data_IF_128117456282
#
_entry.id   IF_128117456282
#
_cell.length_a   1.000
_cell.length_b   1.000
_cell.length_c   1.000
_cell.angle_alpha   90.00
_cell.angle_beta   90.00
_cell.angle_gamma   90.00
#
_symmetry.space_group_name_H-M   'P 1'
#
loop_
_entity.id
_entity.type
_entity.pdbx_description
1 polymer ?
#
# COMPACT_ATOMS: atom_id res chain seq x y z
N UNK A 1 -12.58 -6.62 1.33
CA UNK A 1 -12.11 -6.77 2.77
C UNK A 1 -10.73 -7.06 2.44
N UNK A 2 -9.45 -5.91 3.25
CA UNK A 2 -8.42 -5.63 2.85
C UNK A 2 -8.17 -7.08 4.51
N UNK A 3 -7.26 -8.22 3.79
CA UNK A 3 -6.86 -9.17 4.46
C UNK A 3 -5.50 -8.82 6.17
N UNK A 4 -5.94 -7.67 6.82
CA UNK A 4 -5.12 -7.35 7.89
C UNK A 4 -3.71 -6.34 7.40
N UNK A 5 -3.47 -5.52 8.01
CA UNK A 5 -2.55 -4.80 7.67
C UNK A 5 -0.94 -5.66 8.20
N UNK A 6 -1.02 -6.61 9.22
CA UNK A 6 -0.03 -7.10 9.86
C UNK A 6 0.59 -7.83 9.29
N UNK A 7 0.28 -8.41 7.74
CA UNK A 7 1.02 -9.01 6.75
C UNK A 7 1.76 -8.48 5.44
N UNK A 8 1.38 -7.25 5.51
CA UNK A 8 2.18 -6.19 4.73
C UNK A 8 3.73 -6.01 4.98
N UNK A 9 4.30 -5.97 4.14
CA UNK A 9 5.65 -5.26 4.14
C UNK A 9 5.42 -3.50 4.25
N UNK A 10 4.74 -3.16 3.49
CA UNK A 10 4.54 -1.70 3.44
C UNK A 10 2.91 -1.46 3.32
N UNK A 11 2.75 -0.35 3.82
CA UNK A 11 1.11 0.32 2.82
C UNK A 11 1.21 1.29 2.53
N UNK A 12 0.53 1.08 1.27
CA UNK A 12 0.00 2.55 0.39
C UNK A 12 -1.46 2.98 0.57
N UNK A 13 -1.07 4.37 0.89
CA UNK A 13 -2.32 4.76 1.50
C UNK A 13 -2.73 5.87 0.12
N UNK A 14 -4.10 5.86 -0.85
CA UNK A 14 -4.70 6.74 -1.68
C UNK A 14 -5.30 7.79 -1.24
N UNK A 15 -4.84 9.00 -0.69
CA UNK A 15 -5.49 10.07 -0.36
C UNK A 15 -6.31 11.07 -1.19
N UNK A 16 -7.66 11.70 -0.90
CA UNK A 16 -8.38 12.90 -1.17
C UNK A 16 -7.87 14.00 -0.95
N UNK A 17 -7.80 15.17 -1.53
CA UNK A 17 -6.96 16.46 -1.51
C UNK A 17 -7.97 17.57 -1.65
N UNK A 18 -9.23 17.45 -1.92
CA UNK A 18 -10.42 18.00 -2.35
C UNK A 18 -11.49 18.26 -1.75
N UNK A 19 -12.42 17.26 -1.08
CA UNK A 19 -13.44 17.59 0.14
C UNK A 19 -12.58 17.47 1.48
N UNK A 20 -12.87 18.32 2.22
CA UNK A 20 -12.53 18.68 3.80
C UNK A 20 -12.95 17.05 4.57
N UNK A 21 -13.75 16.79 4.79
CA UNK A 21 -14.18 15.39 4.79
C UNK A 21 -13.31 14.13 4.59
N UNK A 22 -13.22 14.06 3.52
CA UNK A 22 -12.14 13.13 3.04
C UNK A 22 -11.07 13.50 3.48
N UNK A 23 -10.25 14.87 3.22
CA UNK A 23 -8.90 14.60 3.67
C UNK A 23 -9.04 14.41 5.36
N UNK A 24 -10.20 14.29 6.16
CA UNK A 24 -9.42 14.12 7.24
C UNK A 24 -9.72 12.81 7.50
N UNK A 25 -10.87 12.33 6.94
CA UNK A 25 -10.47 10.49 6.74
C UNK A 25 -9.35 10.02 6.51
N UNK A 26 -8.80 10.34 5.29
CA UNK A 26 -7.61 10.11 4.94
C UNK A 26 -6.31 10.60 5.60
N UNK A 27 -6.22 11.50 6.11
CA UNK A 27 -4.95 11.82 7.48
C UNK A 27 -5.80 10.56 8.45
N UNK A 28 -6.64 10.38 9.01
CA UNK A 28 -6.83 9.11 10.14
C UNK A 28 -6.55 8.38 9.55
N UNK A 29 -6.76 7.73 8.52
CA UNK A 29 -6.28 6.24 7.69
C UNK A 29 -4.68 6.17 8.01
N UNK A 30 -4.07 7.17 7.64
CA UNK A 30 -2.56 7.38 7.67
C UNK A 30 -2.00 6.57 8.91
N UNK A 31 -2.33 7.92 9.58
CA UNK A 31 -2.50 7.49 11.25
C UNK A 31 -2.68 5.99 11.58
N UNK A 32 -3.49 5.20 11.29
CA UNK A 32 -4.19 3.82 11.62
C UNK A 32 -2.80 3.36 11.05
N UNK A 33 -2.72 3.37 9.53
CA UNK A 33 -1.55 2.72 8.75
C UNK A 33 -0.23 2.42 9.03
N UNK A 34 -0.13 3.83 10.05
CA UNK A 34 1.30 3.78 10.80
C UNK A 34 1.16 2.99 12.22
N UNK A 35 0.39 3.12 12.28
CA UNK A 35 0.67 2.16 13.69
C UNK A 35 0.19 1.18 13.86
N UNK A 36 -0.23 0.41 12.39
CA UNK A 36 -0.45 -0.89 12.47
C UNK A 36 0.82 -1.59 11.46
N UNK A 37 1.77 -0.98 10.67
CA UNK A 37 2.63 -1.47 9.67
C UNK A 37 3.91 -0.74 10.08
N UNK A 38 4.09 0.53 10.21
CA UNK A 38 5.09 1.20 10.26
C UNK A 38 5.93 1.88 9.28
N UNK A 39 5.37 1.28 7.80
CA UNK A 39 5.91 1.67 6.49
C UNK A 39 5.23 2.42 5.79
N UNK A 40 4.75 3.04 5.90
CA UNK A 40 3.53 4.22 4.75
C UNK A 40 3.79 4.89 3.65
N UNK A 41 3.59 4.50 2.19
CA UNK A 41 3.73 5.33 1.47
C UNK A 41 2.34 6.15 1.14
N UNK A 42 2.28 7.58 0.76
CA UNK A 42 1.08 8.43 0.62
C UNK A 42 1.48 9.07 -0.65
N UNK A 43 0.00 8.50 -1.55
CA UNK A 43 -0.37 9.02 -2.85
C UNK A 43 -1.64 10.19 -2.87
N UNK A 44 -1.94 10.37 -3.90
CA UNK A 44 -3.21 11.28 -4.05
C UNK A 44 -2.70 12.59 -4.24
N UNK A 45 -4.42 13.25 -4.11
CA UNK A 45 -4.55 14.38 -5.00
C UNK A 45 -3.71 15.40 -3.71
N UNK A 46 -3.97 14.91 -1.93
CA UNK A 46 -3.63 15.45 -0.69
C UNK A 46 -1.97 15.65 -1.22
N UNK A 47 -1.43 14.21 -1.32
CA UNK A 47 0.43 14.65 -1.53
C UNK A 47 0.55 16.08 -2.40
N UNK A 48 0.13 16.49 -3.13
CA UNK A 48 0.29 18.26 -3.77
C UNK A 48 0.94 19.44 -2.47
N UNK A 49 0.19 18.58 -1.18
CA UNK A 49 0.07 19.20 0.02
C UNK A 49 1.10 18.56 0.69
N UNK A 50 2.20 18.51 0.40
CA UNK A 50 3.12 17.26 1.30
C UNK A 50 3.09 17.96 2.74
N UNK A 51 3.74 19.06 3.13
CA UNK A 51 3.58 20.06 4.18
C UNK A 51 2.36 19.25 5.35
N UNK A 52 0.96 19.30 5.01
CA UNK A 52 0.11 19.20 5.81
C UNK A 52 0.12 17.88 5.65
N UNK A 53 0.72 16.64 5.55
CA UNK A 53 0.56 15.67 5.63
C UNK A 53 1.88 15.71 6.82
N UNK A 54 2.93 15.92 6.35
CA UNK A 54 3.97 16.28 7.16
C UNK A 54 4.35 16.87 8.60
N UNK A 55 3.15 17.68 8.55
CA UNK A 55 2.95 18.40 9.84
C UNK A 55 2.16 17.45 10.89
N UNK A 56 1.07 16.56 10.26
CA UNK A 56 0.78 15.29 11.11
C UNK A 56 1.33 14.23 11.50
N UNK A 57 1.88 13.71 10.31
CA UNK A 57 2.55 12.41 10.26
C UNK A 57 3.82 12.57 9.87
N UNK A 58 4.62 13.25 10.71
CA UNK A 58 6.26 13.25 10.52
C UNK A 58 6.58 11.88 10.09
N UNK A 59 6.27 10.40 10.31
CA UNK A 59 7.09 9.04 10.07
C UNK A 59 6.40 8.52 8.78
N UNK A 60 6.00 9.57 7.67
CA UNK A 60 5.54 8.88 6.47
C UNK A 60 7.29 9.09 6.11
N UNK A 61 7.30 7.20 5.07
CA UNK A 61 8.35 7.15 4.48
C UNK A 61 8.42 8.11 3.43
N UNK A 62 7.22 8.34 2.24
CA UNK A 62 7.11 9.32 1.19
C UNK A 62 5.82 9.26 0.84
N UNK A 63 5.74 10.81 -0.05
CA UNK A 63 4.54 11.53 -0.43
C UNK A 63 4.81 12.09 -1.98
N UNK A 64 3.57 11.61 -2.36
CA UNK A 64 3.37 11.59 -4.07
C UNK A 64 2.28 12.40 -4.04
N UNK A 65 2.07 13.16 -5.32
CA UNK A 65 1.37 13.50 -5.94
C UNK A 65 0.46 12.52 -6.85
N UNK A 66 -0.50 13.48 -7.25
CA UNK A 66 -1.83 12.57 -8.42
C UNK A 66 -1.28 12.12 -9.59
N UNK A 67 -1.19 11.18 -9.97
CA UNK A 67 -0.66 10.59 -11.17
C UNK A 67 0.95 10.27 -11.23
N UNK A 68 1.80 10.23 -9.82
CA UNK A 68 2.64 9.52 -9.52
C UNK A 68 2.84 8.02 -9.46
N UNK A 69 2.23 7.33 -10.82
CA UNK A 69 2.81 5.86 -10.60
C UNK A 69 3.74 5.50 -10.51
N UNK A 70 4.55 5.77 -11.56
CA UNK A 70 6.24 5.76 -11.32
C UNK A 70 7.07 6.21 -10.12
N UNK A 71 6.75 6.85 -9.21
CA UNK A 71 7.29 7.53 -8.08
C UNK A 71 7.07 6.37 -7.27
N UNK A 72 5.87 6.13 -6.99
CA UNK A 72 5.12 5.09 -6.35
C UNK A 72 5.61 4.23 -5.70
N UNK A 73 6.07 3.33 -7.28
CA UNK A 73 6.68 2.07 -8.10
C UNK A 73 8.36 2.11 -7.63
N UNK A 74 8.99 3.34 -7.33
CA UNK A 74 10.27 3.50 -7.37
C UNK A 74 10.32 3.37 -5.83
N UNK A 75 9.53 4.51 -5.17
CA UNK A 75 9.70 4.20 -3.28
C UNK A 75 9.46 3.14 -2.92
N UNK A 76 8.01 2.38 -3.85
CA UNK A 76 8.16 0.50 -3.25
C UNK A 76 9.14 -0.13 -3.31
N UNK A 77 10.17 0.34 -4.53
CA UNK A 77 11.39 -0.78 -4.49
C UNK A 77 12.32 -0.52 -4.16
N UNK A 78 12.45 0.57 -3.60
CA UNK A 78 13.44 1.72 -2.60
C UNK A 78 13.12 0.45 -0.99
N UNK A 79 12.08 0.88 -0.35
CA UNK A 79 12.23 0.12 1.04
C UNK A 79 11.77 -1.08 1.16
N UNK A 80 11.03 -1.57 -0.43
CA UNK A 80 10.97 -3.41 -0.10
C UNK A 80 11.24 -3.76 -1.38
N UNK A 81 12.86 -4.24 -1.31
CA UNK A 81 13.59 -5.06 -2.67
C UNK A 81 12.69 -6.04 -3.51
N UNK A 82 12.58 -6.22 -4.25
CA UNK A 82 11.90 -7.21 -4.99
C UNK A 82 12.53 -8.97 -4.67
N UNK A 83 11.64 -9.51 -3.68
CA UNK A 83 12.31 -11.42 -4.22
C UNK A 83 12.41 -11.40 -5.36
N UNK A 84 13.50 -11.99 -5.78
CA UNK A 84 13.09 -12.50 -7.09
C UNK A 84 12.01 -14.31 -6.70
N UNK A 85 11.53 -14.29 -7.91
CA UNK A 85 10.80 -15.65 -7.78
C UNK A 85 9.21 -15.35 -6.96
N UNK A 86 8.40 -14.35 -7.54
CA UNK A 86 6.86 -14.93 -7.92
C UNK A 86 6.04 -14.41 -9.00
N UNK A 87 5.87 -15.31 -9.69
CA UNK A 87 5.21 -15.37 -10.92
C UNK A 87 4.40 -14.79 -11.20
N UNK A 88 4.29 -13.26 -11.62
CA UNK A 88 2.39 -12.86 -11.85
C UNK A 88 1.65 -13.51 -12.51
N UNK A 89 0.85 -14.32 -11.31
CA UNK A 89 -0.52 -14.97 -12.27
C UNK A 89 -1.10 -14.50 -13.23
N UNK A 90 -1.44 -15.14 -14.34
CA UNK A 90 -1.81 -15.02 -15.61
C UNK A 90 -3.57 -14.38 -15.43
N UNK A 91 -3.83 -13.76 -15.80
CA UNK A 91 -5.49 -12.58 -15.93
C UNK A 91 -6.17 -13.73 -15.61
N UNK A 92 -6.52 -14.53 -14.80
CA UNK A 92 -8.16 -15.64 -15.02
C UNK A 92 -7.35 -16.17 -14.06
N UNK A 93 -6.52 -16.94 -13.28
CA UNK A 93 -6.00 -17.38 -11.91
C UNK A 93 -7.00 -17.78 -11.01
N UNK A 94 -8.03 -18.11 -10.76
CA UNK A 94 -8.75 -18.02 -9.34
C UNK A 94 -7.62 -18.48 -8.46
N UNK A 95 -6.91 -17.60 -8.09
CA UNK A 95 -6.51 -18.33 -6.45
C UNK A 95 -7.29 -18.66 -5.41
N UNK A 96 -7.79 -19.36 -5.08
CA UNK A 96 -8.77 -19.77 -3.87
C UNK A 96 -7.65 -19.79 -3.17
N UNK A 97 -7.89 -18.72 -2.30
CA UNK A 97 -7.54 -18.73 -0.90
C UNK A 97 -7.83 -19.32 0.34
N UNK A 98 -8.11 -20.72 0.50
CA UNK A 98 -7.89 -21.67 1.49
C UNK A 98 -7.21 -21.21 2.77
N UNK A 99 -7.93 -20.45 3.70
CA UNK A 99 -6.66 -20.17 5.16
C UNK A 99 -6.11 -22.01 5.68
N UNK A 100 -5.18 -21.83 5.20
CA UNK A 100 -4.20 -22.89 6.05
C UNK A 100 -2.73 -23.11 5.62
N UNK A 101 -2.03 -22.99 6.24
CA UNK A 101 -0.47 -22.50 6.06
C UNK A 101 0.56 -23.70 5.02
N UNK A 102 1.11 -22.97 5.18
CA UNK A 102 2.69 -24.08 4.23
C UNK A 102 2.23 -24.96 3.26
N UNK A 103 3.34 -24.78 2.14
CA UNK A 103 3.97 -25.64 1.33
C UNK A 103 3.27 -26.55 0.32
N UNK A 104 3.51 -25.87 -1.09
CA UNK A 104 3.25 -26.58 -2.39
C UNK A 104 1.90 -26.75 -2.78
N UNK A 105 1.68 -26.15 -3.40
CA UNK A 105 0.28 -26.39 -4.32
C UNK A 105 1.08 -26.44 -5.89
N UNK A 106 1.35 -27.76 -6.20
CA UNK A 106 1.21 -28.13 -7.05
C UNK A 106 0.47 -28.29 -8.32
N UNK A 107 0.31 -28.27 -9.26
CA UNK A 107 -0.30 -28.07 -10.59
C UNK A 107 -0.99 -29.26 -10.80
N UNK A 108 -2.30 -28.96 -10.73
CA UNK A 108 -3.35 -29.87 -10.94
C UNK A 108 -4.04 -29.94 -12.17
N UNK A 109 -4.24 -29.96 -13.22
CA UNK A 109 -5.04 -29.36 -14.34
C UNK A 109 -6.36 -30.23 -14.03
N UNK A 110 -7.63 -29.03 -13.82
CA UNK A 110 -8.81 -29.68 -14.61
C UNK A 110 -9.31 -28.15 -15.28
#
# INVERSE_FOLDING_TARGET
MVPSYDDADMVIVNTCGFIDSAVQESLEAIGEALNENGKVIVTGCLGAKEDQIREVHPKVLEITGPHSYEQVLEHVHHYVPKTETQPIPEPGARTRCETDAASLCLSENF
#
